data_IF_685654031488
#
_entry.id   IF_685654031488
#
_cell.length_a   1.000
_cell.length_b   1.000
_cell.length_c   1.000
_cell.angle_alpha   90.00
_cell.angle_beta   90.00
_cell.angle_gamma   90.00
#
_symmetry.space_group_name_H-M   'P 1'
#
loop_
_entity.id
_entity.type
_entity.pdbx_description
1 polymer ?
#
# COMPACT_ATOMS: atom_id res chain seq x y z
N UNK A 1 15.58 9.63 -22.83
CA UNK A 1 14.09 9.90 -22.18
C UNK A 1 13.21 8.54 -21.38
N UNK A 2 13.47 7.42 -22.34
CA UNK A 2 13.36 6.11 -21.76
C UNK A 2 13.94 5.26 -20.91
N UNK A 3 15.16 6.21 -20.62
CA UNK A 3 16.39 5.19 -19.55
C UNK A 3 15.84 5.74 -18.31
N UNK A 4 15.42 7.49 -17.75
CA UNK A 4 15.40 7.71 -16.63
C UNK A 4 14.42 7.17 -16.17
N UNK A 5 12.93 6.64 -16.94
CA UNK A 5 12.02 6.36 -16.64
C UNK A 5 12.35 4.80 -16.25
N UNK A 6 12.87 4.12 -17.11
CA UNK A 6 13.04 2.78 -16.46
C UNK A 6 13.94 2.66 -15.42
N UNK A 7 15.26 3.44 -15.23
CA UNK A 7 15.54 2.98 -13.61
C UNK A 7 15.05 3.91 -12.58
N UNK A 8 14.26 5.14 -12.72
CA UNK A 8 13.00 5.27 -12.10
C UNK A 8 12.06 4.21 -11.53
N UNK A 9 11.15 3.28 -12.79
CA UNK A 9 10.27 2.13 -12.39
C UNK A 9 10.94 1.15 -11.19
N UNK A 10 12.45 0.78 -11.83
CA UNK A 10 13.16 0.23 -11.47
C UNK A 10 13.77 0.08 -9.34
N UNK A 11 13.81 1.65 -9.43
CA UNK A 11 14.02 2.03 -8.03
C UNK A 11 12.57 2.17 -6.98
N UNK A 12 11.66 2.49 -8.13
CA UNK A 12 10.05 2.66 -7.47
C UNK A 12 9.88 0.75 -6.78
N UNK A 13 10.19 -0.39 -7.45
CA UNK A 13 9.90 -1.53 -7.54
C UNK A 13 10.61 -2.42 -6.33
N UNK A 14 12.13 -1.87 -6.44
CA UNK A 14 12.86 -2.04 -5.16
C UNK A 14 12.47 -1.51 -3.67
N UNK A 15 12.19 -0.36 -3.59
CA UNK A 15 11.71 0.37 -2.58
C UNK A 15 10.20 -0.41 -2.33
N UNK A 16 9.25 -0.51 -2.85
CA UNK A 16 8.20 -1.59 -2.86
C UNK A 16 8.14 -3.11 -2.37
N UNK A 17 9.15 -3.62 -3.12
CA UNK A 17 9.49 -4.88 -2.67
C UNK A 17 10.01 -4.65 -1.47
N UNK A 18 11.13 -4.15 -0.73
CA UNK A 18 11.35 -3.94 0.56
C UNK A 18 10.08 -3.66 1.31
N UNK A 19 9.55 -2.23 1.27
CA UNK A 19 7.97 -2.52 2.12
C UNK A 19 7.20 -3.59 2.31
N UNK A 20 7.08 -4.37 1.15
CA UNK A 20 6.60 -5.38 1.52
C UNK A 20 6.78 -6.60 2.26
N UNK A 21 8.40 -6.63 2.04
CA UNK A 21 8.79 -7.85 2.86
C UNK A 21 8.58 -7.46 4.28
N UNK A 22 9.31 -6.17 5.04
CA UNK A 22 9.04 -5.81 5.84
C UNK A 22 7.47 -5.71 6.36
N UNK A 23 6.45 -5.53 5.94
CA UNK A 23 5.01 -5.12 6.40
C UNK A 23 4.81 -7.40 6.39
N UNK A 24 5.21 -7.66 5.49
CA UNK A 24 4.02 -9.09 5.52
C UNK A 24 5.58 -9.87 6.86
N UNK A 25 6.55 -10.01 7.10
CA UNK A 25 7.49 -9.94 8.15
C UNK A 25 6.91 -9.78 9.36
N UNK A 26 6.53 -8.67 9.82
CA UNK A 26 6.39 -8.07 10.82
C UNK A 26 4.89 -8.59 10.93
N UNK A 27 3.92 -8.41 10.33
CA UNK A 27 3.01 -9.14 10.88
C UNK A 27 3.02 -10.43 10.52
N UNK A 28 3.55 -11.17 10.01
CA UNK A 28 3.89 -12.57 10.60
C UNK A 28 4.00 -12.97 12.14
N UNK A 29 5.45 -12.25 12.52
CA UNK A 29 6.13 -12.39 13.62
C UNK A 29 4.83 -11.92 14.61
N UNK A 30 3.35 -11.03 14.39
CA UNK A 30 3.06 -9.95 15.80
C UNK A 30 1.88 -11.06 15.60
N UNK A 31 1.19 -12.32 14.28
CA UNK A 31 0.16 -13.05 14.84
C UNK A 31 0.60 -14.08 14.78
N UNK A 32 2.23 -14.83 14.81
CA UNK A 32 2.85 -15.91 15.17
C UNK A 32 2.95 -16.46 16.80
N UNK A 33 2.87 -14.61 17.17
CA UNK A 33 3.09 -14.31 18.84
C UNK A 33 1.78 -14.54 19.27
N UNK A 34 0.46 -14.46 18.54
CA UNK A 34 -0.65 -14.97 19.00
C UNK A 34 -0.77 -15.91 19.00
N UNK A 35 -0.45 -16.92 17.95
CA UNK A 35 -0.64 -18.21 17.62
C UNK A 35 0.14 -18.74 19.14
N UNK A 36 1.37 -18.75 18.94
CA UNK A 36 2.33 -19.08 20.40
C UNK A 36 1.45 -18.91 21.37
N UNK A 37 0.59 -18.07 21.57
CA UNK A 37 -0.13 -17.03 23.03
C UNK A 37 -1.27 -18.53 23.02
N UNK A 38 -1.78 -19.26 21.94
CA UNK A 38 -2.98 -19.69 21.87
C UNK A 38 -4.18 -18.90 21.65
N UNK A 39 -3.98 -17.53 21.03
CA UNK A 39 -4.75 -16.32 20.86
C UNK A 39 -5.51 -16.36 19.80
N UNK A 40 -4.72 -17.19 18.78
CA UNK A 40 -5.45 -17.59 17.17
C UNK A 40 -5.10 -19.34 16.56
N UNK A 41 -6.00 -19.48 15.89
CA UNK A 41 -6.01 -20.78 15.62
C UNK A 41 -4.38 -21.52 14.94
N UNK A 42 -3.96 -22.43 14.88
CA UNK A 42 -2.61 -23.06 14.17
C UNK A 42 -3.39 -22.32 12.48
N UNK A 43 -4.73 -22.89 12.12
CA UNK A 43 -5.06 -22.88 10.57
C UNK A 43 -5.41 -21.12 10.37
N UNK A 44 -6.00 -20.42 10.97
CA UNK A 44 -5.78 -19.32 10.84
C UNK A 44 -4.50 -18.29 10.56
N UNK A 45 -3.25 -18.68 11.31
CA UNK A 45 -2.02 -17.96 11.20
C UNK A 45 -1.49 -18.57 9.74
N UNK A 46 -1.89 -20.42 9.63
CA UNK A 46 -1.25 -20.82 8.26
C UNK A 46 -1.69 -20.23 6.84
N UNK A 47 -3.28 -19.75 6.94
CA UNK A 47 -3.99 -19.10 5.90
C UNK A 47 -3.25 -17.52 5.81
N UNK A 48 -3.27 -17.26 6.94
CA UNK A 48 -2.43 -15.68 7.11
C UNK A 48 -0.95 -15.72 6.66
N UNK A 49 0.07 -16.66 6.72
CA UNK A 49 1.67 -17.25 5.90
C UNK A 49 1.12 -17.03 4.91
N UNK A 50 0.31 -18.13 4.28
CA UNK A 50 0.33 -18.12 2.65
C UNK A 50 -0.39 -17.28 1.67
N UNK A 51 -1.33 -16.10 2.23
CA UNK A 51 -1.20 -15.08 1.53
C UNK A 51 -0.79 -13.79 1.85
N UNK A 52 0.41 -13.78 2.54
CA UNK A 52 0.71 -13.00 2.94
C UNK A 52 2.52 -12.87 1.88
N UNK A 53 2.94 -14.68 2.20
CA UNK A 53 4.01 -14.81 1.50
C UNK A 53 3.87 -15.44 0.12
N UNK A 54 2.74 -16.08 -0.33
CA UNK A 54 2.94 -16.42 -1.48
C UNK A 54 2.76 -15.40 -2.84
N UNK A 55 1.95 -14.36 -3.10
CA UNK A 55 1.90 -13.16 -3.74
C UNK A 55 3.25 -12.65 -3.44
N UNK A 56 4.06 -12.20 -2.09
CA UNK A 56 5.15 -11.49 -2.36
C UNK A 56 6.33 -12.41 -3.13
N UNK A 57 6.38 -13.56 -2.92
CA UNK A 57 7.55 -14.80 -3.40
C UNK A 57 6.87 -14.08 -4.75
N UNK A 58 5.81 -14.62 -5.19
CA UNK A 58 5.58 -15.15 -6.94
C UNK A 58 5.57 -13.15 -7.53
N UNK A 59 5.51 -12.20 -7.13
CA UNK A 59 6.23 -11.08 -7.17
C UNK A 59 7.59 -11.18 -7.64
N UNK A 60 7.79 -11.36 -6.57
CA UNK A 60 9.72 -11.26 -6.56
C UNK A 60 9.90 -11.90 -7.71
N UNK A 61 9.35 -13.23 -7.73
CA UNK A 61 10.01 -14.26 -8.96
C UNK A 61 9.52 -13.41 -10.17
N UNK A 62 8.75 -13.09 -10.46
CA UNK A 62 7.88 -12.35 -11.46
C UNK A 62 9.08 -10.96 -11.71
N UNK A 63 9.31 -10.28 -10.92
CA UNK A 63 9.78 -9.24 -11.02
C UNK A 63 11.29 -9.94 -11.64
N UNK A 64 12.02 -10.65 -10.62
CA UNK A 64 13.24 -11.27 -11.54
C UNK A 64 13.01 -11.78 -13.42
N UNK A 65 12.37 -12.43 -13.64
CA UNK A 65 12.29 -12.88 -14.77
C UNK A 65 11.79 -11.31 -15.74
N UNK A 66 10.43 -10.50 -15.20
CA UNK A 66 10.50 -9.39 -16.24
C UNK A 66 11.15 -8.44 -16.22
N UNK A 67 12.12 -8.41 -15.61
CA UNK A 67 13.05 -7.39 -14.87
C UNK A 67 12.64 -5.98 -14.21
N UNK A 68 13.81 -5.74 -13.69
CA UNK A 68 13.58 -4.86 -12.13
C UNK A 68 12.52 -3.35 -12.46
N UNK A 69 12.27 -3.26 -13.69
CA UNK A 69 11.56 -1.94 -13.75
C UNK A 69 9.89 -2.43 -14.58
N UNK A 70 9.81 -3.94 -14.37
CA UNK A 70 8.16 -4.29 -14.64
C UNK A 70 6.84 -2.97 -14.53
N UNK A 71 6.50 -2.42 -15.11
CA UNK A 71 4.90 -1.70 -14.28
C UNK A 71 4.25 -2.01 -14.21
N UNK A 72 3.84 -3.25 -14.36
CA UNK A 72 2.44 -3.69 -13.44
C UNK A 72 3.11 -4.36 -12.08
N UNK A 73 4.20 -4.34 -11.69
CA UNK A 73 4.35 -4.52 -10.30
C UNK A 73 3.80 -3.99 -8.66
N UNK A 74 3.72 -2.74 -9.23
CA UNK A 74 2.90 -1.70 -8.27
C UNK A 74 1.57 -2.39 -8.37
N UNK A 75 0.62 -2.51 -9.09
CA UNK A 75 -0.82 -3.41 -9.29
C UNK A 75 -0.47 -5.03 -8.79
N UNK A 76 0.05 -5.28 -9.01
CA UNK A 76 0.24 -6.99 -8.40
C UNK A 76 0.51 -6.78 -7.22
N UNK A 77 1.98 -5.95 -6.49
CA UNK A 77 1.69 -5.58 -5.24
C UNK A 77 0.05 -5.19 -4.49
N UNK A 78 -0.16 -4.01 -5.09
CA UNK A 78 -1.86 -3.63 -4.12
C UNK A 78 -2.43 -4.68 -4.11
N UNK A 79 -2.90 -5.48 -5.45
CA UNK A 79 -3.90 -7.08 -5.23
C UNK A 79 -3.25 -7.91 -4.06
N UNK A 80 -1.85 -8.63 -4.48
CA UNK A 80 -1.38 -8.90 -3.32
C UNK A 80 -1.53 -8.53 -1.80
N UNK A 81 -0.69 -7.64 -1.78
CA UNK A 81 -1.36 -6.90 -0.22
C UNK A 81 -2.64 -6.55 0.22
N UNK A 82 -3.48 -6.32 -0.73
CA UNK A 82 -5.05 -6.02 -0.60
C UNK A 82 -5.80 -7.29 -0.21
N UNK A 83 -5.37 -8.22 -0.86
CA UNK A 83 -5.82 -9.90 -0.04
C UNK A 83 -5.44 -9.93 0.95
N UNK A 84 -4.49 -10.11 1.31
CA UNK A 84 -3.85 -10.39 2.99
C UNK A 84 -4.21 -9.53 3.73
N UNK A 85 -4.53 -7.63 3.62
CA UNK A 85 -5.02 -7.01 4.50
C UNK A 85 -6.21 -7.25 4.71
N UNK A 86 -7.27 -7.62 3.85
CA UNK A 86 -8.84 -8.16 3.82
C UNK A 86 -8.86 -9.19 4.45
N UNK A 87 -7.92 -10.40 4.83
CA UNK A 87 -8.12 -11.24 5.23
C UNK A 87 -7.93 -10.68 6.93
N UNK A 88 -6.96 -10.17 7.18
CA UNK A 88 -6.87 -9.80 8.16
C UNK A 88 -8.26 -8.38 9.06
N UNK A 89 -8.48 -7.86 8.34
CA UNK A 89 -9.54 -7.03 8.87
C UNK A 89 -11.06 -8.30 8.81
N UNK A 90 -11.08 -8.59 7.87
CA UNK A 90 -12.44 -9.33 7.95
C UNK A 90 -12.50 -10.30 9.59
N UNK A 91 -11.05 -11.18 9.61
CA UNK A 91 -10.80 -11.93 10.66
C UNK A 91 -10.60 -11.50 12.05
N UNK A 92 -9.99 -10.26 12.30
CA UNK A 92 -9.50 -10.07 13.26
C UNK A 92 -10.40 -8.53 13.63
N UNK A 93 -11.26 -8.40 14.07
CA UNK A 93 -12.04 -7.22 14.64
C UNK A 93 -10.88 -6.65 15.77
N UNK A 94 -10.46 -5.89 15.28
CA UNK A 94 -9.24 -4.97 16.61
C UNK A 94 -9.13 -3.20 16.04
N UNK A 95 -9.33 -2.06 16.77
CA UNK A 95 -9.70 -0.97 16.98
C UNK A 95 -8.18 -0.54 15.83
N UNK A 96 -7.16 -1.59 15.74
CA UNK A 96 -5.91 -0.68 14.75
C UNK A 96 -5.56 -1.78 13.65
N UNK A 97 -6.03 -2.73 13.21
CA UNK A 97 -5.90 -3.38 12.50
C UNK A 97 -5.76 -2.42 11.04
N UNK A 98 -7.04 -1.46 10.88
CA UNK A 98 -6.82 -0.64 9.76
C UNK A 98 -5.69 -0.17 8.95
N UNK A 99 -4.47 0.36 10.22
CA UNK A 99 -3.56 1.24 10.29
C UNK A 99 -2.61 0.54 9.32
N UNK A 100 -2.40 -0.61 8.97
CA UNK A 100 -1.62 -1.89 8.73
C UNK A 100 -1.48 -1.18 7.18
N UNK A 101 -2.05 -0.69 6.56
CA UNK A 101 -2.33 -0.22 5.14
C UNK A 101 -1.55 1.32 5.11
N UNK A 102 -1.08 2.18 6.07
CA UNK A 102 -1.25 3.37 6.60
C UNK A 102 0.65 3.42 5.58
N UNK A 103 1.40 2.82 5.95
CA UNK A 103 2.82 2.13 5.68
C UNK A 103 2.74 2.34 4.15
N UNK A 104 2.26 0.75 3.75
CA UNK A 104 1.73 0.62 2.18
C UNK A 104 1.45 1.51 1.18
N UNK A 105 0.21 2.34 1.62
CA UNK A 105 -0.07 3.76 1.12
C UNK A 105 1.07 4.73 0.82
N UNK A 106 1.57 4.78 1.85
CA UNK A 106 2.23 6.13 1.90
C UNK A 106 3.94 5.89 1.08
N UNK A 107 4.08 4.33 0.92
CA UNK A 107 5.30 3.76 -0.13
C UNK A 107 5.12 3.94 -1.28
N UNK A 108 3.85 3.91 -1.46
CA UNK A 108 2.90 3.18 -3.52
C UNK A 108 3.09 4.89 -3.61
N UNK A 109 3.54 6.28 -3.06
CA UNK A 109 3.05 7.42 -3.45
C UNK A 109 4.20 7.76 -4.13
N UNK A 110 5.43 7.17 -4.19
CA UNK A 110 6.83 7.16 -4.97
C UNK A 110 6.45 6.97 -6.04
N UNK A 111 5.85 6.02 -6.83
CA UNK A 111 5.22 5.65 -8.26
C UNK A 111 4.80 7.09 -8.65
N UNK A 112 4.57 8.02 -7.91
CA UNK A 112 3.73 9.40 -8.87
C UNK A 112 3.03 9.15 -9.72
N UNK A 113 2.22 8.28 -9.40
CA UNK A 113 0.50 7.36 -10.42
C UNK A 113 -0.62 7.75 -9.77
N UNK A 114 -1.27 9.18 -9.78
CA UNK A 114 -2.77 9.66 -9.30
C UNK A 114 -3.93 8.56 -9.41
N UNK A 115 -3.49 7.75 -10.80
CA UNK A 115 -4.66 7.05 -11.53
C UNK A 115 -4.51 5.72 -10.68
N UNK A 116 -3.44 5.12 -10.42
CA UNK A 116 -3.06 4.01 -10.13
C UNK A 116 -3.14 4.44 -8.08
N UNK A 117 -3.05 5.22 -7.65
CA UNK A 117 -2.86 5.63 -6.25
C UNK A 117 -4.75 5.95 -5.99
N UNK A 118 -5.70 6.63 -6.43
CA UNK A 118 -6.76 6.39 -6.82
C UNK A 118 -7.56 5.19 -6.74
N UNK A 119 -7.11 4.14 -7.27
CA UNK A 119 -7.86 2.88 -7.42
C UNK A 119 -7.31 2.05 -6.02
N UNK A 120 -6.23 2.18 -5.54
CA UNK A 120 -5.80 1.44 -4.58
C UNK A 120 -6.39 2.09 -3.17
N UNK A 121 -6.69 3.52 -2.88
CA UNK A 121 -7.11 4.02 -1.71
C UNK A 121 -8.19 3.59 -1.51
N UNK A 122 -9.03 3.60 -3.35
CA UNK A 122 -10.88 3.43 -3.14
C UNK A 122 -11.01 1.91 -2.53
N UNK A 123 -9.70 0.94 -3.50
CA UNK A 123 -9.99 -0.49 -2.95
C UNK A 123 -10.24 -0.98 -1.61
N UNK A 124 -8.83 -0.05 -0.59
CA UNK A 124 -9.29 -0.15 0.71
C UNK A 124 -9.92 0.66 1.38
N UNK A 125 -10.83 1.50 0.71
CA UNK A 125 -11.84 2.18 1.04
C UNK A 125 -12.86 1.28 1.67
N UNK A 126 -13.09 0.42 0.15
CA UNK A 126 -14.22 -0.79 0.07
C UNK A 126 -13.86 -2.03 1.45
N UNK A 127 -12.69 -1.94 1.63
CA UNK A 127 -12.15 -2.93 2.56
C UNK A 127 -12.42 -2.83 4.02
N UNK A 128 -12.32 -1.15 4.11
CA UNK A 128 -12.93 -0.57 5.38
C UNK A 128 -14.47 -1.00 5.74
N UNK A 129 -15.17 -0.68 4.68
CA UNK A 129 -16.43 -0.70 4.96
C UNK A 129 -17.07 -1.97 4.97
N UNK A 130 -16.55 -3.44 4.45
CA UNK A 130 -16.43 -4.51 4.87
C UNK A 130 -16.31 -4.74 6.22
N UNK A 131 -15.20 -4.37 6.45
CA UNK A 131 -14.51 -4.93 7.87
C UNK A 131 -15.72 -4.31 8.69
N UNK A 132 -16.38 -2.63 8.83
CA UNK A 132 -17.64 -2.22 9.23
C UNK A 132 -18.72 -3.15 9.06
N UNK A 133 -19.52 -3.57 7.81
CA UNK A 133 -20.72 -4.86 7.70
C UNK A 133 -20.40 -5.76 8.88
N UNK A 134 -18.73 -6.66 8.39
CA UNK A 134 -19.09 -7.29 8.87
C UNK A 134 -18.74 -7.71 10.79
N UNK A 135 -18.29 -6.73 11.34
CA UNK A 135 -18.12 -6.12 12.65
C UNK A 135 -19.90 -6.19 12.98
N UNK A 136 -20.69 -5.38 12.30
CA UNK A 136 -21.97 -4.66 12.93
C UNK A 136 -22.90 -6.21 12.45
N UNK A 137 -22.41 -7.07 12.01
CA UNK A 137 -23.12 -8.46 12.04
C UNK A 137 -22.68 -9.52 12.78
N UNK A 138 -21.67 -9.35 13.13
CA UNK A 138 -21.25 -10.20 13.77
C UNK A 138 -21.55 -9.96 15.94
N UNK A 139 -22.31 -8.98 15.91
CA UNK A 139 -22.94 -8.73 17.11
C UNK A 139 -21.99 -7.45 18.03
N UNK A 140 -21.11 -6.71 17.20
CA UNK A 140 -20.36 -5.81 17.95
C UNK A 140 -21.16 -4.56 17.88
N UNK A 141 -22.24 -4.54 18.75
CA UNK A 141 -23.08 -3.63 18.52
C UNK A 141 -23.14 -2.31 19.65
N UNK A 142 -21.64 -2.91 20.77
CA UNK A 142 -21.94 -1.92 21.52
C UNK A 142 -21.67 -0.23 21.00
N UNK A 143 -21.78 0.94 21.51
CA UNK A 143 -21.68 2.56 21.28
C UNK A 143 -20.14 2.41 20.86
N UNK A 144 -19.51 2.04 22.04
CA UNK A 144 -17.74 1.88 21.86
C UNK A 144 -17.23 1.39 20.59
N UNK A 145 -17.70 0.12 20.03
CA UNK A 145 -17.50 -0.26 18.43
C UNK A 145 -18.09 0.68 17.37
N UNK A 146 -18.67 1.07 17.84
CA UNK A 146 -19.75 2.07 16.40
C UNK A 146 -18.93 3.24 16.39
N UNK A 147 -18.08 4.04 17.38
CA UNK A 147 -17.52 4.85 17.78
C UNK A 147 -15.93 4.57 17.16
N UNK A 148 -15.68 3.55 16.92
CA UNK A 148 -14.01 3.07 16.80
C UNK A 148 -14.76 3.44 15.18
N UNK A 149 -15.26 2.62 14.59
CA UNK A 149 -15.32 2.30 13.68
C UNK A 149 -15.79 4.02 12.53
N UNK A 150 -16.30 4.42 13.14
CA UNK A 150 -16.39 6.20 12.43
C UNK A 150 -14.87 6.71 12.75
N UNK A 151 -14.27 6.42 13.41
CA UNK A 151 -12.93 7.38 13.79
C UNK A 151 -11.93 6.43 12.57
N UNK A 152 -11.77 5.46 12.81
CA UNK A 152 -11.36 4.27 11.81
C UNK A 152 -11.76 5.00 10.37
N UNK A 153 -12.88 4.98 9.86
CA UNK A 153 -13.29 5.59 8.41
C UNK A 153 -12.73 6.72 8.31
N UNK A 154 -12.69 7.68 9.36
CA UNK A 154 -12.28 9.41 8.92
C UNK A 154 -11.05 9.36 8.72
N UNK A 155 -10.41 8.54 9.74
CA UNK A 155 -8.73 8.65 9.68
C UNK A 155 -8.37 8.31 8.52
N UNK A 156 -9.16 6.86 7.64
CA UNK A 156 -8.97 6.49 6.44
C UNK A 156 -8.78 7.67 5.76
N UNK A 157 -10.04 7.89 5.41
CA UNK A 157 -9.99 9.03 4.57
C UNK A 157 -8.93 10.51 4.94
N UNK A 158 -8.90 10.68 5.77
CA UNK A 158 -7.54 12.00 5.67
C UNK A 158 -6.41 11.77 5.22
N UNK A 159 -5.81 10.08 5.54
CA UNK A 159 -5.01 10.04 5.49
C UNK A 159 -4.83 9.88 3.78
N UNK A 160 -5.65 9.25 2.93
CA UNK A 160 -5.70 9.20 1.76
C UNK A 160 -5.80 10.46 1.04
N UNK A 161 -6.82 11.57 1.32
CA UNK A 161 -6.63 13.12 0.91
C UNK A 161 -5.51 13.26 1.35
N UNK A 162 -4.69 13.24 2.34
CA UNK A 162 -3.07 13.29 2.65
C UNK A 162 -2.11 12.85 1.98
N UNK A 163 -2.32 11.85 1.71
CA UNK A 163 -1.24 10.86 0.34
C UNK A 163 -1.62 11.78 -0.94
N UNK A 164 -2.95 11.89 -1.43
CA UNK A 164 -3.12 12.53 -2.75
C UNK A 164 -2.75 14.41 -2.80
N UNK A 165 -2.92 14.50 -2.03
CA UNK A 165 -2.15 16.04 -2.05
C UNK A 165 -0.89 16.26 -2.17
N UNK A 166 -0.04 15.25 -1.06
CA UNK A 166 1.07 15.46 -1.24
C UNK A 166 2.00 15.08 -2.63
N UNK A 167 0.87 13.85 -3.05
CA UNK A 167 1.58 13.40 -4.25
C UNK A 167 1.54 14.44 -5.28
N UNK A 168 0.25 14.77 -5.43
CA UNK A 168 0.18 16.03 -6.29
C UNK A 168 1.23 16.91 -6.69
N UNK A 169 0.95 17.26 -4.96
CA UNK A 169 2.37 18.78 -4.79
C UNK A 169 3.65 18.35 -5.77
N UNK A 170 3.58 16.84 -5.10
CA UNK A 170 5.23 16.60 -5.56
C UNK A 170 5.64 16.11 -7.22
N UNK A 171 4.74 15.97 -7.82
CA UNK A 171 4.55 16.02 -9.20
C UNK A 171 4.41 17.46 -10.16
N UNK A 172 3.63 18.61 -9.27
CA UNK A 172 3.68 19.40 -9.87
C UNK A 172 5.47 19.99 -9.55
N UNK A 173 5.40 19.95 -8.83
CA UNK A 173 6.93 20.71 -8.29
C UNK A 173 8.17 19.85 -9.08
N UNK A 174 7.78 18.88 -9.33
CA UNK A 174 9.05 17.75 -10.56
C UNK A 174 9.14 18.91 -12.00
N UNK A 175 7.43 18.79 -12.31
CA UNK A 175 7.15 19.60 -13.60
C UNK A 175 7.93 21.22 -13.77
N UNK A 176 7.70 21.81 -12.72
CA UNK A 176 7.80 23.01 -12.64
C UNK A 176 9.46 23.14 -12.89
N UNK A 177 10.17 22.22 -11.99
CA UNK A 177 11.54 22.19 -11.86
C UNK A 177 12.21 21.66 -13.29
N UNK A 178 11.87 20.90 -14.16
CA UNK A 178 11.96 20.44 -14.97
C UNK A 178 12.05 21.21 -16.44
N UNK A 179 10.92 22.18 -16.20
CA UNK A 179 10.64 23.01 -16.81
C UNK A 179 11.73 24.44 -16.70
N UNK A 180 12.06 24.85 -15.71
CA UNK A 180 13.38 25.85 -15.39
C UNK A 180 14.70 25.30 -15.74
N UNK A 181 14.76 23.87 -15.69
CA UNK A 181 16.45 23.52 -16.35
C UNK A 181 16.13 23.23 -18.33
N UNK A 182 15.10 23.01 -18.31
CA UNK A 182 15.04 23.31 -20.09
C UNK A 182 15.12 24.48 -20.05
N UNK A 183 14.24 25.70 -19.89
CA UNK A 183 14.81 26.90 -19.87
C UNK A 183 16.02 27.55 -19.43
N UNK A 184 16.75 27.24 -19.36
CA UNK A 184 18.06 27.46 -18.68
C UNK A 184 19.34 26.93 -19.63
N UNK A 185 19.16 25.24 -20.21
CA UNK A 185 19.75 24.87 -21.09
C UNK A 185 18.98 25.00 -22.06
N UNK A 186 18.41 25.95 -22.43
CA UNK A 186 18.22 26.78 -23.68
C UNK A 186 18.81 28.08 -24.26
N UNK A 187 18.78 28.92 -22.57
CA UNK A 187 19.57 29.88 -22.61
C UNK A 187 21.08 29.71 -23.22
N UNK A 188 21.36 28.66 -22.06
CA UNK A 188 23.20 28.02 -23.18
C UNK A 188 23.24 27.86 -23.87
N UNK A 189 22.36 26.98 -24.72
CA UNK A 189 22.74 26.78 -26.06
C UNK A 189 22.33 28.32 -27.01
N UNK A 190 21.64 29.10 -27.27
CA UNK A 190 21.34 30.26 -27.92
C UNK A 190 22.94 31.56 -27.60
N UNK A 191 23.48 30.97 -26.87
CA UNK A 191 24.64 32.07 -25.91
C UNK A 191 26.13 31.34 -26.58
N UNK A 192 25.79 29.90 -27.04
CA UNK A 192 26.76 29.71 -27.66
C UNK A 192 26.91 29.49 -29.16
#
# INVERSE_FOLDING_TARGET
MDYDEKEFQARANRIARGMWIAMVTVLSLVYGMKAAKGQTSPLYYSILLALGWIPLITGIVILKIKGGNWKQFKDFFAWGYGVFYLYIMVTTPGAFSFTYIFPVASMLTIYKDKKFFLRFSSMNLIIVILNIIVGYRSGLREQSYIFNYQVEFGITLLCYFGYITSMSHQILSDSTLLGSVKDNLNRVIKTV
#
